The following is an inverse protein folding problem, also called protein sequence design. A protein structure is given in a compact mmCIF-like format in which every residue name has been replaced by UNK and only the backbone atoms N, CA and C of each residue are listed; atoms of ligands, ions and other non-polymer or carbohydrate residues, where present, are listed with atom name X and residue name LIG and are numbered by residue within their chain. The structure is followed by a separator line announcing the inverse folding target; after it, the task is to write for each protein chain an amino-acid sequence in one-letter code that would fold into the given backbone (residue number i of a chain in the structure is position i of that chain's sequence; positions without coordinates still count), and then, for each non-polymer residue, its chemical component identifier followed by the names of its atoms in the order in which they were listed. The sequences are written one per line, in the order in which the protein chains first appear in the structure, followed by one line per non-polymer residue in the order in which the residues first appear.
data_IF_550604093219
#
_entry.id   IF_550604093219
#
_cell.length_a   1.000
_cell.length_b   1.000
_cell.length_c   1.000
_cell.angle_alpha   90.00
_cell.angle_beta   90.00
_cell.angle_gamma   90.00
#
_symmetry.space_group_name_H-M   'P 1'
#
loop_
_entity.id
_entity.type
_entity.pdbx_description
1 polymer ?
#
# COMPACT_ATOMS: atom_id res chain seq x y z
N UNK A 1 8.96 7.32 -29.45
CA UNK A 1 8.13 7.08 -29.44
C UNK A 1 7.53 6.14 -28.18
N UNK A 2 6.33 6.34 -27.95
CA UNK A 2 6.48 5.56 -26.48
C UNK A 2 5.37 4.16 -26.76
N UNK A 3 5.54 3.24 -26.14
CA UNK A 3 5.48 1.98 -25.99
C UNK A 3 4.37 2.18 -24.80
N UNK A 4 2.99 1.02 -24.59
CA UNK A 4 2.69 0.84 -23.91
C UNK A 4 1.56 -0.10 -24.08
N UNK A 5 1.08 -1.07 -23.33
CA UNK A 5 0.44 -2.30 -22.87
C UNK A 5 -0.47 -2.13 -23.78
N UNK A 6 -0.92 -3.35 -23.82
CA UNK A 6 -2.03 -3.51 -24.99
C UNK A 6 -3.18 -2.98 -24.04
N UNK A 7 -4.09 -2.07 -25.16
CA UNK A 7 -5.24 -1.60 -24.31
C UNK A 7 -6.04 -2.59 -24.08
N UNK A 8 -6.89 -2.08 -22.59
CA UNK A 8 -7.98 -2.92 -22.03
C UNK A 8 -8.86 -2.05 -22.07
N UNK A 9 -9.83 -2.55 -22.39
CA UNK A 9 -11.71 -1.67 -22.30
C UNK A 9 -11.85 -1.71 -20.94
N UNK A 10 -12.62 -0.79 -20.54
CA UNK A 10 -13.09 -0.35 -19.25
C UNK A 10 -14.60 -1.56 -19.66
N UNK A 11 -14.05 -2.18 -18.43
CA UNK A 11 -15.87 -3.28 -17.95
C UNK A 11 -16.50 -2.60 -16.93
N UNK A 12 -17.12 -2.68 -16.87
CA UNK A 12 -18.56 -2.90 -15.28
C UNK A 12 -18.77 -4.19 -14.73
N UNK A 13 -19.01 -4.06 -13.37
CA UNK A 13 -18.73 -5.13 -12.36
C UNK A 13 -20.09 -5.19 -11.17
N UNK A 14 -20.76 -5.52 -10.89
CA UNK A 14 -21.98 -5.88 -9.90
C UNK A 14 -21.46 -6.88 -9.27
N UNK A 15 -20.34 -7.57 -8.79
CA UNK A 15 -19.66 -8.50 -8.17
C UNK A 15 -18.45 -8.27 -7.62
N UNK A 16 -18.04 -7.67 -6.34
CA UNK A 16 -17.07 -7.64 -6.06
C UNK A 16 -15.47 -8.45 -6.18
N UNK A 17 -15.96 -9.54 -6.54
CA UNK A 17 -14.87 -10.79 -6.60
C UNK A 17 -14.11 -10.16 -8.09
N UNK A 18 -15.27 -10.26 -9.00
CA UNK A 18 -14.76 -10.24 -10.16
C UNK A 18 -14.25 -8.41 -10.29
N UNK A 19 -14.66 -7.68 -10.13
CA UNK A 19 -14.33 -5.86 -9.81
C UNK A 19 -12.77 -6.44 -9.45
N UNK A 20 -12.62 -6.63 -7.88
CA UNK A 20 -11.02 -6.78 -8.12
C UNK A 20 -10.50 -7.44 -8.72
N UNK A 21 -10.92 -8.62 -9.14
CA UNK A 21 -9.90 -9.28 -10.32
C UNK A 21 -9.29 -8.83 -11.38
N UNK A 22 -10.69 -7.86 -12.11
CA UNK A 22 -10.02 -6.97 -12.62
C UNK A 22 -9.09 -6.06 -12.23
N UNK A 23 -9.11 -5.32 -11.03
CA UNK A 23 -8.46 -4.48 -10.92
C UNK A 23 -6.20 -5.12 -10.62
N UNK A 24 -6.90 -6.44 -10.03
CA UNK A 24 -5.51 -7.09 -9.89
C UNK A 24 -5.04 -7.30 -11.55
N UNK A 25 -5.58 -7.98 -12.28
CA UNK A 25 -5.42 -8.36 -13.64
C UNK A 25 -4.55 -7.01 -14.41
N UNK A 26 -5.27 -6.29 -14.46
CA UNK A 26 -4.47 -4.69 -14.89
C UNK A 26 -3.19 -4.14 -14.14
N UNK A 27 -3.37 -4.65 -13.44
CA UNK A 27 -2.10 -3.65 -12.13
C UNK A 27 -0.90 -4.61 -12.69
N UNK A 28 -1.30 -6.32 -12.72
CA UNK A 28 0.05 -6.87 -13.04
C UNK A 28 0.50 -7.49 -14.16
N UNK A 29 -0.21 -6.79 -15.59
CA UNK A 29 -0.13 -6.69 -16.67
C UNK A 29 0.52 -5.38 -16.77
N UNK A 30 0.27 -4.31 -16.29
CA UNK A 30 0.73 -2.64 -16.45
C UNK A 30 2.27 -3.17 -15.84
N UNK A 31 2.54 -3.53 -14.61
CA UNK A 31 4.06 -3.50 -13.88
C UNK A 31 4.65 -4.77 -14.72
N UNK A 32 4.01 -5.81 -14.72
CA UNK A 32 5.25 -7.08 -15.59
C UNK A 32 5.30 -6.28 -16.76
N UNK A 33 4.53 -5.84 -17.79
CA UNK A 33 5.42 -4.85 -19.40
C UNK A 33 6.61 -4.02 -18.32
N UNK A 34 6.51 -3.11 -18.10
CA UNK A 34 7.19 -2.38 -17.07
C UNK A 34 8.44 -2.81 -16.64
N UNK A 35 8.64 -4.17 -16.05
CA UNK A 35 9.48 -5.01 -15.59
C UNK A 35 10.42 -5.75 -16.52
N UNK A 36 9.79 -6.19 -17.47
CA UNK A 36 10.04 -6.55 -18.87
C UNK A 36 11.16 -6.12 -19.48
N UNK A 37 10.44 -4.77 -19.70
CA UNK A 37 11.60 -3.78 -20.56
C UNK A 37 12.42 -3.03 -20.00
N UNK A 38 12.21 -2.58 -18.33
CA UNK A 38 13.37 -2.52 -17.50
C UNK A 38 14.54 -3.59 -17.61
N UNK A 39 14.61 -4.99 -17.08
CA UNK A 39 15.44 -6.00 -17.44
C UNK A 39 16.08 -6.09 -18.87
N UNK A 40 15.26 -5.73 -19.95
CA UNK A 40 15.97 -5.73 -21.36
C UNK A 40 16.93 -4.19 -21.01
N UNK A 41 16.42 -3.28 -21.02
CA UNK A 41 17.57 -1.98 -20.42
C UNK A 41 18.73 -2.25 -20.09
N UNK A 42 18.30 -2.67 -18.44
CA UNK A 42 19.45 -3.17 -17.67
C UNK A 42 20.28 -4.10 -18.19
N UNK A 43 19.75 -5.06 -19.23
CA UNK A 43 20.84 -6.09 -20.08
C UNK A 43 21.61 -5.71 -21.40
N UNK A 44 21.76 -4.05 -21.65
CA UNK A 44 22.05 -3.84 -22.43
C UNK A 44 21.50 -3.49 -23.59
N UNK A 45 19.98 -3.79 -23.82
CA UNK A 45 19.19 -3.82 -25.60
C UNK A 45 19.07 -1.96 -25.65
N UNK A 46 20.09 -1.10 -25.69
CA UNK A 46 19.76 0.31 -26.05
C UNK A 46 18.62 0.60 -27.67
N UNK A 47 17.57 0.73 -27.02
CA UNK A 47 16.94 1.08 -27.94
C UNK A 47 16.47 2.73 -27.29
N UNK A 48 15.72 3.64 -27.99
CA UNK A 48 15.44 4.75 -28.12
C UNK A 48 13.78 5.28 -27.27
N UNK A 49 13.38 4.29 -27.47
CA UNK A 49 11.91 4.59 -26.96
C UNK A 49 11.56 4.52 -25.52
N UNK A 50 10.23 4.76 -25.25
CA UNK A 50 9.88 5.32 -23.85
C UNK A 50 9.25 4.19 -23.91
N UNK A 51 8.89 3.98 -22.54
CA UNK A 51 7.77 3.25 -21.85
C UNK A 51 7.13 3.38 -21.13
N UNK A 52 6.04 3.65 -20.80
CA UNK A 52 4.80 3.50 -20.10
C UNK A 52 4.00 2.71 -19.38
N UNK A 53 3.40 2.51 -18.06
CA UNK A 53 2.33 2.08 -18.34
C UNK A 53 1.32 2.71 -16.84
N UNK A 54 -0.08 2.46 -16.61
CA UNK A 54 -0.92 3.03 -15.83
C UNK A 54 -1.09 2.72 -14.95
N UNK A 55 -1.94 3.05 -13.92
CA UNK A 55 -2.36 2.11 -12.85
C UNK A 55 -3.87 1.54 -13.59
N UNK A 56 -4.46 0.74 -12.78
CA UNK A 56 -5.92 0.59 -12.89
C UNK A 56 -6.81 1.50 -12.14
N UNK A 57 -7.89 2.32 -12.41
CA UNK A 57 -9.05 2.88 -11.38
C UNK A 57 -10.14 1.94 -10.92
N UNK A 58 -10.92 2.78 -10.40
CA UNK A 58 -12.41 1.84 -9.91
C UNK A 58 -13.20 3.58 -9.86
N UNK A 59 -14.37 3.40 -10.81
CA UNK A 59 -15.12 4.70 -10.67
C UNK A 59 -16.62 4.35 -10.25
N UNK A 60 -17.24 5.00 -9.69
CA UNK A 60 -18.67 4.66 -9.72
C UNK A 60 -19.21 5.99 -10.09
N UNK A 61 -20.58 5.85 -10.56
CA UNK A 61 -21.95 6.58 -10.75
C UNK A 61 -22.92 6.47 -10.28
N UNK A 62 -23.35 7.34 -9.81
CA UNK A 62 -24.98 7.16 -8.91
C UNK A 62 -25.77 8.51 -9.42
N UNK A 63 -27.15 7.92 -9.22
CA UNK A 63 -27.91 9.42 -9.11
C UNK A 63 -28.51 9.48 -8.08
N UNK A 64 -28.24 8.48 -7.06
CA UNK A 64 -29.06 8.98 -5.46
C UNK A 64 -27.85 9.04 -4.29
N UNK A 65 -28.24 9.35 -3.34
CA UNK A 65 -27.14 9.58 -2.20
C UNK A 65 -27.80 8.42 -1.05
N UNK A 66 -28.06 7.01 -1.60
CA UNK A 66 -28.41 6.16 -0.67
C UNK A 66 -27.30 4.91 0.37
N UNK A 67 -27.93 5.20 1.38
CA UNK A 67 -27.23 4.20 2.64
C UNK A 67 -27.97 3.10 3.16
N UNK A 68 -27.40 2.22 2.84
CA UNK A 68 -28.34 0.90 3.29
C UNK A 68 -28.53 0.46 4.73
N UNK A 69 -27.06 0.55 5.13
CA UNK A 69 -26.61 0.39 6.66
C UNK A 69 -25.77 2.07 7.15
N UNK A 70 -26.64 2.86 8.25
CA UNK A 70 -26.51 3.76 8.45
C UNK A 70 -25.29 3.77 9.34
N UNK A 71 -25.39 2.10 10.13
CA UNK A 71 -23.68 2.47 11.18
C UNK A 71 -22.35 2.03 10.91
N UNK A 72 -22.13 2.11 9.47
CA UNK A 72 -20.61 2.46 8.83
C UNK A 72 -21.07 3.55 8.71
N UNK A 73 -19.56 4.31 8.78
CA UNK A 73 -19.35 5.64 8.72
C UNK A 73 -18.33 5.70 7.74
N UNK A 74 -18.44 4.57 6.55
CA UNK A 74 -17.50 4.19 5.29
C UNK A 74 -18.16 3.67 4.58
N UNK A 75 -17.79 3.46 3.22
CA UNK A 75 -18.50 2.59 2.40
C UNK A 75 -19.50 3.44 0.98
N UNK A 76 -19.69 4.14 1.05
CA UNK A 76 -20.48 5.11 0.36
C UNK A 76 -20.02 5.92 -0.35
N UNK A 77 -20.53 7.07 -1.20
CA UNK A 77 -20.60 8.70 -1.39
C UNK A 77 -21.75 9.29 -1.29
N UNK A 78 -21.48 10.74 -0.77
CA UNK A 78 -22.47 11.58 0.22
C UNK A 78 -23.03 12.13 -1.09
N UNK A 79 -23.00 11.90 -2.28
CA UNK A 79 -23.86 13.06 -3.14
C UNK A 79 -23.59 12.36 -4.66
N UNK A 80 -25.48 12.72 -5.19
CA UNK A 80 -25.23 12.15 -6.95
C UNK A 80 -23.76 12.40 -7.31
N UNK A 81 -23.14 11.70 -8.34
CA UNK A 81 -22.27 12.09 -9.01
C UNK A 81 -21.37 10.74 -9.52
N UNK A 82 -20.08 11.34 -10.19
CA UNK A 82 -19.30 10.13 -10.63
C UNK A 82 -18.16 10.43 -9.65
N UNK A 83 -17.40 9.11 -8.97
CA UNK A 83 -16.31 9.05 -8.03
C UNK A 83 -15.44 8.35 -8.74
N UNK A 84 -13.99 8.72 -8.19
CA UNK A 84 -12.81 7.46 -9.16
C UNK A 84 -11.68 7.86 -8.07
N UNK A 85 -10.73 6.84 -8.59
CA UNK A 85 -9.67 6.58 -7.49
C UNK A 85 -8.85 5.76 -8.44
N UNK A 86 -7.66 5.69 -8.66
CA UNK A 86 -6.73 5.13 -8.85
C UNK A 86 -6.34 3.96 -7.65
N UNK A 87 -5.74 2.63 -8.13
CA UNK A 87 -5.35 1.56 -7.19
C UNK A 87 -3.67 1.08 -7.71
N UNK A 88 -3.69 0.45 -5.99
CA UNK A 88 -2.04 -0.16 -7.09
C UNK A 88 -2.15 -1.47 -5.62
N UNK A 89 -1.02 -2.01 -5.62
CA UNK A 89 -1.09 -3.29 -4.49
C UNK A 89 -1.85 -4.24 -4.17
N UNK A 90 -2.60 -4.66 -4.83
CA UNK A 90 -3.80 -5.47 -5.06
C UNK A 90 -3.40 -7.15 -4.29
N UNK A 91 -1.41 -6.97 -3.97
CA UNK A 91 -1.22 -7.92 -3.39
C UNK A 91 -1.05 -7.68 -1.71
N UNK A 92 -1.75 -6.34 -1.65
CA UNK A 92 -1.68 -5.46 0.27
C UNK A 92 -3.11 -5.22 0.45
N UNK A 93 -3.74 -4.39 -0.35
CA UNK A 93 -5.19 -4.41 -0.61
C UNK A 93 -6.27 -5.35 -0.85
N UNK A 94 -6.15 -6.39 -1.12
CA UNK A 94 -6.98 -7.16 -1.49
C UNK A 94 -8.32 -7.59 -0.51
N UNK A 95 -8.18 -7.42 0.59
CA UNK A 95 -9.23 -7.33 1.64
C UNK A 95 -9.65 -6.19 1.75
N UNK A 96 -9.65 -5.12 1.71
CA UNK A 96 -10.07 -3.85 1.99
C UNK A 96 -10.53 -3.29 0.56
N UNK A 97 -10.36 -3.70 -0.77
CA UNK A 97 -10.48 -2.91 -1.88
C UNK A 97 -12.09 -4.21 -2.29
N UNK A 98 -11.67 -5.04 -1.74
CA UNK A 98 -13.08 -6.12 -2.07
C UNK A 98 -14.18 -5.86 -1.09
N UNK A 99 -13.96 -5.79 0.09
CA UNK A 99 -14.75 -4.76 1.07
C UNK A 99 -15.51 -3.47 1.11
N UNK A 100 -15.00 -2.52 -0.01
CA UNK A 100 -14.91 -0.99 -0.20
C UNK A 100 -15.98 -1.21 -1.63
N UNK A 101 -15.27 -2.75 -2.58
CA UNK A 101 -16.34 -2.54 -3.28
C UNK A 101 -17.92 -2.99 -3.45
N UNK A 102 -18.05 -3.90 -2.35
CA UNK A 102 -19.16 -4.70 -1.83
C UNK A 102 -19.80 -3.74 -1.04
N UNK A 103 -19.23 -2.60 -0.21
CA UNK A 103 -20.55 -1.75 0.56
C UNK A 103 -20.70 -0.98 -0.78
N UNK A 104 -19.85 -0.42 -1.73
CA UNK A 104 -20.44 0.25 -2.56
C UNK A 104 -21.33 -0.10 -3.74
N UNK A 105 -21.21 -1.18 -4.02
CA UNK A 105 -22.77 -2.08 -4.81
C UNK A 105 -24.11 -1.96 -3.70
N UNK A 106 -23.19 -2.60 -2.60
CA UNK A 106 -24.32 -2.62 -1.50
C UNK A 106 -25.59 -1.44 -1.63
N UNK A 107 -24.57 -0.44 -1.02
CA UNK A 107 -25.17 1.19 -0.91
C UNK A 107 -26.21 2.31 -1.87
N UNK A 108 -24.66 1.43 -3.54
CA UNK A 108 -26.21 2.59 -4.35
C UNK A 108 -26.83 2.12 -5.43
N UNK A 109 -26.87 0.41 -5.18
CA UNK A 109 -27.21 -0.46 -6.15
C UNK A 109 -26.96 -0.34 -7.77
N UNK A 110 -25.45 0.31 -8.39
CA UNK A 110 -25.41 0.50 -9.63
C UNK A 110 -23.99 -0.20 -9.63
N UNK A 111 -23.43 -0.69 -10.98
CA UNK A 111 -22.37 -1.03 -10.84
C UNK A 111 -21.06 -0.34 -10.87
N UNK A 112 -19.55 -0.99 -10.69
CA UNK A 112 -18.60 -0.29 -10.62
C UNK A 112 -18.06 -0.46 -11.99
N UNK A 113 -17.31 0.65 -12.00
CA UNK A 113 -16.57 0.40 -13.77
C UNK A 113 -14.92 0.49 -13.37
N UNK A 114 -14.55 -0.46 -13.73
CA UNK A 114 -12.49 -0.79 -13.83
C UNK A 114 -11.82 -0.34 -15.25
N UNK A 115 -10.69 0.16 -15.25
CA UNK A 115 -10.47 0.33 -16.52
C UNK A 115 -8.91 0.84 -16.31
N UNK A 116 -8.08 1.44 -16.98
CA UNK A 116 -6.74 1.59 -17.27
C UNK A 116 -6.96 2.93 -17.36
N UNK A 117 -6.49 3.70 -16.01
CA UNK A 117 -6.28 5.21 -15.89
C UNK A 117 -4.67 6.01 -16.58
N UNK A 118 -4.99 7.17 -17.06
CA UNK A 118 -4.01 8.19 -17.50
C UNK A 118 -2.97 8.42 -16.57
N UNK A 119 -3.01 7.73 -15.62
CA UNK A 119 -2.06 8.03 -14.06
C UNK A 119 -0.69 7.15 -14.54
N UNK A 120 0.22 7.64 -14.94
CA UNK A 120 1.58 6.51 -14.98
C UNK A 120 2.11 6.09 -13.72
N UNK A 121 2.37 4.67 -13.98
CA UNK A 121 3.31 3.76 -12.79
C UNK A 121 4.38 4.28 -13.04
N UNK A 122 4.98 4.74 -11.80
CA UNK A 122 6.67 5.02 -11.74
C UNK A 122 7.53 4.02 -11.87
N UNK A 123 8.73 3.62 -12.62
CA UNK A 123 9.38 2.47 -12.87
C UNK A 123 9.77 1.73 -11.59
N UNK A 124 10.24 2.88 -10.49
CA UNK A 124 10.66 2.82 -8.82
C UNK A 124 9.32 1.92 -8.41
N UNK A 125 8.27 2.24 -8.46
CA UNK A 125 6.90 1.57 -7.82
C UNK A 125 7.09 -0.07 -8.41
N UNK A 126 6.91 -0.25 -9.57
CA UNK A 126 7.03 -1.59 -10.12
C UNK A 126 7.25 -2.13 -10.05
N UNK A 127 8.81 -2.37 -10.00
CA UNK A 127 10.40 -2.77 -9.37
C UNK A 127 9.75 -3.27 -8.24
N UNK A 128 9.59 -2.64 -7.18
CA UNK A 128 9.01 -2.76 -5.88
C UNK A 128 9.74 -2.58 -4.63
N UNK A 129 9.42 -3.16 -3.76
CA UNK A 129 10.48 -2.68 -2.77
C UNK A 129 12.02 -3.57 -2.35
N UNK A 130 12.12 -4.20 -3.15
CA UNK A 130 13.61 -5.01 -2.77
C UNK A 130 14.40 -4.45 -4.07
N UNK A 131 14.16 -3.56 -4.80
CA UNK A 131 15.03 -3.46 -6.04
C UNK A 131 16.06 -1.94 -5.77
N UNK A 132 17.19 -2.30 -6.20
CA UNK A 132 18.28 -1.10 -6.06
C UNK A 132 19.19 -1.08 -7.80
N UNK A 133 18.66 0.72 -7.99
CA UNK A 133 18.91 1.15 -9.59
C UNK A 133 20.51 1.08 -9.24
N UNK A 134 21.47 1.52 -8.62
CA UNK A 134 22.51 1.79 -8.45
C UNK A 134 23.77 0.57 -8.77
N UNK A 135 22.66 -0.50 -8.09
CA UNK A 135 23.98 -1.97 -8.10
C UNK A 135 23.77 -2.66 -9.53
N UNK A 136 22.75 -2.15 -10.04
CA UNK A 136 21.96 -3.34 -11.60
C UNK A 136 22.20 -2.26 -12.78
N UNK A 137 22.51 -1.48 -12.44
CA UNK A 137 22.85 -0.28 -13.96
C UNK A 137 24.44 0.28 -13.76
N UNK A 138 24.45 0.45 -15.08
CA UNK A 138 25.79 1.35 -15.18
C UNK A 138 25.35 2.82 -15.29
N UNK A 139 26.52 3.73 -15.80
CA UNK A 139 26.44 5.08 -15.50
C UNK A 139 25.94 5.32 -16.55
N UNK A 140 25.69 5.24 -18.04
CA UNK A 140 24.85 5.69 -18.97
C UNK A 140 23.61 5.18 -19.32
N UNK A 141 23.08 4.30 -18.40
CA UNK A 141 22.07 3.32 -18.51
C UNK A 141 21.03 4.42 -17.08
N UNK A 142 22.16 4.64 -15.96
CA UNK A 142 21.39 5.74 -14.95
C UNK A 142 21.10 7.12 -15.82
N UNK A 143 21.90 7.83 -16.84
CA UNK A 143 21.65 9.07 -17.43
C UNK A 143 20.82 9.55 -18.20
N UNK A 144 20.51 7.95 -19.04
CA UNK A 144 19.09 7.85 -20.18
C UNK A 144 17.97 7.23 -19.20
N UNK A 145 18.12 6.75 -18.03
CA UNK A 145 16.93 6.17 -16.97
C UNK A 145 15.75 7.04 -17.28
N UNK A 146 15.61 8.04 -16.61
CA UNK A 146 14.79 9.20 -16.81
C UNK A 146 13.75 9.33 -18.21
N UNK A 147 14.49 9.11 -19.33
CA UNK A 147 13.81 8.90 -20.54
C UNK A 147 13.44 8.23 -21.01
N UNK A 148 13.71 6.84 -20.64
CA UNK A 148 13.45 5.64 -20.92
C UNK A 148 11.88 5.26 -20.28
N UNK A 149 11.39 5.79 -18.88
CA UNK A 149 10.89 5.37 -18.30
C UNK A 149 10.21 6.38 -17.25
N UNK A 150 8.79 6.85 -16.51
CA UNK A 150 8.02 7.41 -16.07
C UNK A 150 8.82 7.38 -14.41
N UNK A 151 9.18 8.76 -14.13
CA UNK A 151 9.88 8.83 -12.65
C UNK A 151 8.57 9.30 -12.06
N UNK A 152 8.98 8.83 -10.63
CA UNK A 152 7.81 9.91 -9.34
C UNK A 152 8.16 11.22 -9.37
N UNK A 153 6.57 11.88 -9.49
CA UNK A 153 6.31 13.28 -9.46
C UNK A 153 5.28 13.65 -7.81
N UNK A 154 6.30 14.34 -7.33
CA UNK A 154 5.97 14.71 -5.95
C UNK A 154 5.11 15.89 -6.07
N UNK A 155 4.53 16.37 -7.43
CA UNK A 155 3.44 17.30 -7.15
C UNK A 155 2.12 16.60 -7.93
N UNK A 156 2.26 15.68 -7.68
CA UNK A 156 0.79 14.43 -8.21
C UNK A 156 0.73 13.51 -6.68
N UNK A 157 1.95 13.50 -5.35
CA UNK A 157 2.02 12.62 -5.05
C UNK A 157 1.18 13.33 -3.29
N UNK A 158 0.50 14.04 -3.49
CA UNK A 158 0.03 14.85 -2.51
C UNK A 158 -1.08 14.06 -1.29
N UNK A 159 -1.43 14.80 0.47
CA UNK A 159 -2.23 14.55 0.53
C UNK A 159 -3.50 15.37 0.82
N UNK A 160 -4.04 16.16 -0.33
CA UNK A 160 -5.03 17.37 -0.12
C UNK A 160 -6.03 16.51 -0.24
N UNK A 161 -6.51 15.55 -0.28
CA UNK A 161 -7.83 14.62 -0.26
C UNK A 161 -8.02 14.39 1.23
N UNK A 162 -6.62 13.61 1.61
CA UNK A 162 -7.07 13.06 2.89
C UNK A 162 -7.06 14.58 3.97
N UNK A 163 -6.52 15.33 3.42
CA UNK A 163 -6.68 17.14 4.31
C UNK A 163 -7.58 17.81 4.14
N UNK A 164 -8.32 17.22 3.20
CA UNK A 164 -10.28 18.02 2.65
C UNK A 164 -9.70 19.41 2.24
N UNK A 165 -8.56 19.51 1.56
CA UNK A 165 -8.49 20.76 1.17
C UNK A 165 -8.25 20.25 -0.66
N UNK A 166 -8.73 19.54 -1.57
CA UNK A 166 -8.73 18.78 -2.44
C UNK A 166 -10.40 18.90 -2.66
N UNK A 167 -10.30 19.94 -4.20
CA UNK A 167 -11.94 20.74 -4.74
C UNK A 167 -11.79 20.02 -6.05
N UNK A 168 -12.35 19.22 -6.65
CA UNK A 168 -12.22 18.83 -8.11
C UNK A 168 -12.88 19.37 -9.08
N UNK A 169 -11.92 19.85 -9.92
CA UNK A 169 -12.95 21.03 -10.59
C UNK A 169 -14.22 20.63 -11.30
N UNK A 170 -14.95 21.63 -11.58
CA UNK A 170 -16.65 21.84 -11.89
C UNK A 170 -16.60 20.66 -13.50
N UNK A 171 -17.41 19.50 -13.24
CA UNK A 171 -17.39 18.55 -14.17
C UNK A 171 -16.66 17.45 -14.22
N UNK A 172 -15.21 17.24 -13.32
CA UNK A 172 -14.47 15.97 -12.78
C UNK A 172 -15.12 15.28 -12.59
N UNK A 173 -14.69 13.98 -11.91
CA UNK A 173 -15.10 13.12 -11.27
C UNK A 173 -14.75 13.29 -9.57
N UNK A 174 -15.45 13.45 -8.81
CA UNK A 174 -15.05 13.64 -6.99
C UNK A 174 -13.55 12.15 -6.95
N UNK A 175 -13.54 12.30 -5.60
CA UNK A 175 -12.29 11.64 -5.06
C UNK A 175 -12.71 10.47 -4.54
N UNK A 176 -12.94 8.71 -4.43
CA UNK A 176 -13.47 7.69 -4.08
C UNK A 176 -12.80 7.34 -2.84
N UNK A 177 -11.51 7.13 -2.95
CA UNK A 177 -10.49 7.20 -2.04
C UNK A 177 -9.78 8.39 -1.15
N UNK A 178 -9.55 7.98 -0.77
CA UNK A 178 -8.31 9.26 0.70
C UNK A 178 -7.04 9.72 -0.18
N UNK A 179 -6.39 8.44 -0.92
CA UNK A 179 -4.97 8.48 -1.11
C UNK A 179 -5.67 7.74 -2.78
N UNK A 180 -4.62 8.46 -3.89
CA UNK A 180 -4.70 7.60 -5.00
C UNK A 180 -3.42 6.78 -5.39
N UNK A 181 -3.33 5.94 -6.18
CA UNK A 181 -2.06 4.65 -6.11
C UNK A 181 -0.78 5.93 -5.97
N UNK A 182 -0.36 6.56 -6.94
CA UNK A 182 1.05 7.09 -6.71
C UNK A 182 1.46 7.38 -5.13
N UNK A 183 0.42 8.18 -4.56
CA UNK A 183 1.05 8.31 -3.48
C UNK A 183 0.62 7.28 -2.20
N UNK A 184 0.31 6.38 -2.51
CA UNK A 184 0.19 4.98 -1.88
C UNK A 184 1.00 4.64 -2.03
N UNK A 185 2.00 4.10 -3.40
CA UNK A 185 2.73 3.63 -3.59
C UNK A 185 4.14 4.78 -2.76
N UNK A 186 4.83 5.57 -2.74
CA UNK A 186 5.42 6.30 -2.19
C UNK A 186 5.52 6.30 -0.96
N UNK A 187 4.49 5.48 -0.13
CA UNK A 187 4.01 5.56 1.22
C UNK A 187 4.85 4.37 1.35
N UNK A 188 4.75 3.51 0.57
CA UNK A 188 4.75 1.89 1.04
C UNK A 188 6.33 1.76 0.87
N UNK A 189 6.88 2.47 -0.05
CA UNK A 189 8.22 2.27 0.24
C UNK A 189 8.64 2.93 1.26
N UNK A 190 8.23 4.42 1.46
CA UNK A 190 8.82 4.82 2.59
C UNK A 190 8.72 4.56 4.23
N UNK A 191 7.38 3.63 4.10
CA UNK A 191 7.27 2.72 5.53
C UNK A 191 8.51 1.62 5.26
N UNK A 192 8.77 0.98 4.40
CA UNK A 192 10.21 0.00 4.72
C UNK A 192 11.25 0.15 4.79
N UNK A 193 11.57 1.44 4.38
CA UNK A 193 12.82 2.62 4.55
C UNK A 193 12.66 3.38 5.91
N UNK A 194 11.76 3.90 6.47
CA UNK A 194 11.70 4.01 7.80
C UNK A 194 11.68 3.14 9.11
N UNK A 195 11.19 2.45 9.09
CA UNK A 195 10.73 1.01 9.47
C UNK A 195 11.23 -0.27 9.76
N UNK A 196 12.19 -0.68 9.04
CA UNK A 196 12.81 -1.67 7.92
C UNK A 196 12.01 -2.85 8.17
N UNK A 197 10.51 -3.05 7.89
CA UNK A 197 9.99 -3.83 7.34
C UNK A 197 8.86 -3.84 6.31
N UNK A 198 8.36 -4.47 5.51
CA UNK A 198 7.99 -4.60 4.43
C UNK A 198 6.03 -4.16 5.19
N UNK A 199 5.08 -3.36 4.01
CA UNK A 199 4.18 -2.83 4.34
C UNK A 199 2.82 -4.03 4.69
N UNK A 200 2.93 -5.12 3.97
CA UNK A 200 2.56 -6.80 4.20
C UNK A 200 2.48 -7.45 5.63
N UNK A 201 3.40 -6.55 6.17
CA UNK A 201 3.37 -7.07 7.99
C UNK A 201 2.69 -6.37 9.07
N UNK A 202 2.07 -5.11 8.19
CA UNK A 202 1.23 -3.93 9.20
C UNK A 202 -0.13 -4.67 9.74
N UNK A 203 -0.50 -4.55 10.53
CA UNK A 203 -1.87 -4.77 10.79
C UNK A 203 -2.26 -3.91 11.39
N UNK A 204 -3.37 -4.20 11.53
CA UNK A 204 -4.86 -3.28 11.40
C UNK A 204 -5.00 -2.13 13.18
N UNK A 205 -4.41 -2.85 13.83
CA UNK A 205 -3.84 -1.83 14.80
C UNK A 205 -2.74 -1.45 15.62
N UNK A 206 -2.43 -0.24 15.73
CA UNK A 206 -1.27 0.19 15.73
C UNK A 206 -0.53 0.78 16.83
N UNK A 207 0.18 0.59 17.41
CA UNK A 207 0.39 1.08 18.73
C UNK A 207 1.74 2.06 18.47
N UNK A 208 1.96 3.31 18.56
CA UNK A 208 3.08 4.07 18.35
C UNK A 208 3.62 4.09 19.98
N UNK A 209 4.76 4.41 19.89
CA UNK A 209 5.62 5.03 21.28
C UNK A 209 7.07 5.79 21.01
N UNK A 210 7.33 6.71 22.25
CA UNK A 210 8.65 7.26 21.74
C UNK A 210 9.70 6.49 23.37
N UNK A 211 9.27 5.58 23.59
CA UNK A 211 10.66 4.80 24.37
C UNK A 211 10.79 3.74 24.43
N UNK A 212 12.18 3.34 23.73
CA UNK A 212 12.32 2.12 23.90
C UNK A 212 12.10 0.76 24.60
N UNK A 213 12.35 1.08 25.80
CA UNK A 213 11.51 -0.16 27.08
C UNK A 213 10.12 -0.28 26.74
N UNK A 214 9.32 0.38 25.94
CA UNK A 214 7.99 -0.49 25.55
C UNK A 214 8.26 -1.15 24.73
N UNK A 215 9.20 -1.05 23.67
CA UNK A 215 9.44 -2.07 22.45
C UNK A 215 10.69 -3.40 22.87
N UNK A 216 11.62 -3.45 24.09
CA UNK A 216 11.93 -4.43 24.52
C UNK A 216 10.78 -5.32 25.23
N UNK A 217 9.66 -4.91 26.19
CA UNK A 217 8.89 -5.61 26.75
C UNK A 217 8.18 -6.31 25.66
N UNK A 218 7.24 -5.50 24.45
CA UNK A 218 6.71 -6.23 23.37
C UNK A 218 7.71 -7.10 22.79
N UNK A 219 9.18 -7.08 22.26
CA UNK A 219 9.08 -7.98 21.73
C UNK A 219 9.35 -9.68 22.94
N UNK A 220 9.73 -9.16 24.13
CA UNK A 220 9.77 -10.60 25.25
C UNK A 220 8.22 -10.91 24.70
N UNK A 221 6.95 -10.14 24.77
CA UNK A 221 5.89 -10.68 24.76
C UNK A 221 5.45 -11.50 23.81
N UNK A 222 5.91 -10.89 22.61
CA UNK A 222 5.44 -12.01 21.33
C UNK A 222 6.18 -12.78 21.52
N UNK A 223 8.20 -12.72 21.61
CA UNK A 223 8.57 -14.15 21.20
C UNK A 223 8.26 -15.46 22.55
N UNK A 224 7.62 -14.54 23.56
CA UNK A 224 6.77 -15.73 24.58
C UNK A 224 5.55 -16.31 23.95
N UNK A 225 4.78 -15.68 23.16
CA UNK A 225 3.42 -15.48 22.51
C UNK A 225 4.00 -16.57 20.86
N UNK A 226 4.45 -16.71 20.76
CA UNK A 226 5.17 -17.78 19.42
C UNK A 226 5.73 -19.17 20.02
N UNK A 227 6.17 -19.08 21.29
CA UNK A 227 6.66 -20.08 21.68
C UNK A 227 5.74 -21.23 22.63
N UNK A 228 4.75 -20.18 22.92
CA UNK A 228 3.89 -20.83 23.78
C UNK A 228 2.61 -21.54 23.48
N UNK A 229 1.71 -22.25 23.91
CA UNK A 229 0.95 -23.92 23.24
C UNK A 229 -0.36 -22.74 23.22
N UNK A 230 -0.79 -21.89 23.61
CA UNK A 230 -1.91 -20.54 23.46
C UNK A 230 -1.32 -19.35 23.22
N UNK A 231 -1.47 -19.52 21.79
CA UNK A 231 -0.76 -17.92 21.02
C UNK A 231 -2.06 -16.98 20.79
N UNK A 232 -3.05 -17.45 21.27
CA UNK A 232 -4.08 -16.11 21.47
C UNK A 232 -4.60 -15.50 20.18
N UNK A 233 -4.34 -16.45 18.96
CA UNK A 233 -5.04 -16.15 17.57
C UNK A 233 -3.33 -15.71 16.87
N UNK A 234 -2.32 -15.58 17.68
CA UNK A 234 -1.05 -14.46 16.41
C UNK A 234 -0.54 -16.17 15.63
N UNK A 235 -0.25 -15.72 14.62
CA UNK A 235 0.45 -16.70 13.49
C UNK A 235 1.86 -16.25 13.66
N UNK A 236 2.71 -15.35 14.31
CA UNK A 236 4.03 -14.53 13.60
C UNK A 236 4.42 -13.59 14.11
N UNK A 237 5.80 -13.23 14.67
CA UNK A 237 6.17 -12.07 15.08
C UNK A 237 7.13 -11.53 14.02
N UNK A 238 6.78 -10.23 13.63
CA UNK A 238 7.97 -9.80 12.63
C UNK A 238 8.70 -8.64 13.50
N UNK A 239 10.04 -9.04 13.12
CA UNK A 239 10.95 -7.78 13.36
C UNK A 239 11.69 -6.87 12.32
N UNK A 240 12.26 -5.98 12.24
CA UNK A 240 13.00 -5.08 11.51
C UNK A 240 13.68 -5.96 10.76
N UNK A 241 14.31 -5.63 9.51
CA UNK A 241 14.81 -6.88 8.80
C UNK A 241 13.92 -7.76 7.70
N UNK A 242 12.54 -7.53 8.43
CA UNK A 242 11.89 -8.72 7.62
C UNK A 242 12.06 -10.04 8.40
N UNK A 243 12.45 -10.14 9.57
CA UNK A 243 12.96 -11.49 10.56
C UNK A 243 11.26 -11.91 11.18
N UNK A 244 11.12 -13.22 10.45
CA UNK A 244 9.70 -13.67 10.82
C UNK A 244 10.04 -15.26 11.89
N UNK A 245 9.88 -15.13 13.15
CA UNK A 245 9.00 -15.92 13.70
C UNK A 245 7.96 -16.83 13.75
N UNK A 246 7.74 -17.56 13.28
CA UNK A 246 6.37 -18.60 13.33
C UNK A 246 6.11 -18.80 14.79
N UNK A 247 4.75 -19.03 15.10
CA UNK A 247 4.38 -19.36 16.15
C UNK A 247 4.02 -21.50 15.94
N UNK A 248 4.62 -21.72 17.11
CA UNK A 248 4.85 -23.38 17.16
C UNK A 248 3.48 -24.08 17.25
N UNK A 249 2.55 -23.52 17.21
CA UNK A 249 1.46 -24.17 18.28
C UNK A 249 0.23 -23.67 17.40
N UNK A 250 0.32 -22.74 16.18
CA UNK A 250 -0.71 -22.24 15.51
C UNK A 250 -0.85 -23.10 14.03
N UNK A 251 -1.71 -23.74 13.64
CA UNK A 251 -1.71 -24.02 12.12
C UNK A 251 -1.77 -23.05 11.08
N UNK A 252 -0.85 -23.79 10.06
CA UNK A 252 -0.59 -22.44 9.09
C UNK A 252 0.04 -21.49 9.39
N UNK A 253 0.94 -21.02 10.54
CA UNK A 253 1.98 -19.83 10.83
C UNK A 253 2.91 -19.67 9.76
N UNK A 254 3.23 -20.83 9.25
CA UNK A 254 4.21 -20.56 8.12
C UNK A 254 5.43 -21.03 8.83
N UNK A 255 6.67 -20.72 8.28
CA UNK A 255 7.82 -20.60 8.95
C UNK A 255 8.60 -19.52 9.18
N UNK A 256 9.67 -19.98 9.71
CA UNK A 256 10.71 -18.67 10.47
C UNK A 256 11.45 -18.36 9.49
N UNK A 257 11.57 -16.68 8.80
CA UNK A 257 12.87 -16.37 8.31
C UNK A 257 13.18 -15.82 8.99
N UNK A 258 14.86 -15.82 8.55
CA UNK A 258 15.77 -15.30 8.93
C UNK A 258 15.87 -13.32 9.18
N UNK A 259 15.32 -13.49 7.72
CA UNK A 259 15.44 -11.77 7.32
C UNK A 259 16.44 -11.81 6.50
N UNK A 260 16.35 -10.15 6.64
CA UNK A 260 18.17 -8.86 6.23
C UNK A 260 18.65 -9.12 7.53
N UNK A 261 19.81 -8.77 7.52
CA UNK A 261 20.68 -8.59 9.10
C UNK A 261 20.92 -6.58 8.45
N UNK A 262 20.40 -6.02 9.67
CA UNK A 262 20.39 -4.61 9.02
C UNK A 262 22.09 -4.27 9.84
N UNK A 263 22.58 -3.75 8.87
CA UNK A 263 23.80 -3.13 9.18
C UNK A 263 23.53 -1.81 10.60
N UNK A 264 22.99 -0.83 10.47
CA UNK A 264 22.20 -0.06 11.62
C UNK A 264 20.20 -0.35 11.60
N UNK A 265 19.45 0.10 12.97
CA UNK A 265 18.16 0.18 12.80
C UNK A 265 18.17 1.07 12.23
N UNK A 266 17.01 1.00 11.98
CA UNK A 266 15.76 2.10 10.95
C UNK A 266 15.17 3.33 11.99
N UNK A 267 15.09 4.49 11.44
CA UNK A 267 14.77 5.65 12.18
C UNK A 267 13.32 5.16 13.47
N UNK A 268 12.40 4.72 12.68
CA UNK A 268 11.15 4.17 13.19
C UNK A 268 10.95 2.98 13.31
N UNK A 269 11.71 2.43 14.12
CA UNK A 269 12.08 0.83 13.66
C UNK A 269 10.46 0.26 14.25
N UNK A 270 9.32 -0.98 13.06
CA UNK A 270 8.68 -1.44 13.45
C UNK A 270 8.78 -2.84 13.88
N UNK A 271 7.43 -3.55 14.43
CA UNK A 271 7.29 -5.10 15.01
C UNK A 271 5.94 -5.25 14.97
N UNK A 272 5.69 -6.19 14.38
CA UNK A 272 4.58 -6.84 13.86
C UNK A 272 3.86 -8.16 14.27
N UNK A 273 3.31 -7.81 15.41
CA UNK A 273 2.24 -8.97 16.05
C UNK A 273 1.22 -9.59 15.10
N UNK A 274 1.87 -10.84 14.16
CA UNK A 274 0.42 -10.87 13.45
C UNK A 274 -0.88 -11.83 13.54
N UNK A 275 -1.48 -11.44 12.78
CA UNK A 275 -2.96 -12.51 12.79
C UNK A 275 -3.32 -12.59 11.30
N UNK A 276 -4.24 -13.94 11.50
CA UNK A 276 -4.74 -14.37 9.66
C UNK A 276 -5.30 -13.21 9.16
N UNK A 277 -6.26 -12.16 9.69
CA UNK A 277 -7.28 -11.91 9.02
C UNK A 277 -7.06 -10.39 9.25
N UNK A 278 -5.29 -9.67 9.85
CA UNK A 278 -4.87 -8.73 10.04
C UNK A 278 -5.09 -8.11 11.11
N UNK A 279 -6.12 -8.54 11.77
CA UNK A 279 -6.21 -7.89 13.67
C UNK A 279 -5.56 -8.06 14.49
N UNK A 280 -4.24 -8.15 13.79
CA UNK A 280 -2.40 -8.18 15.18
C UNK A 280 -2.59 -6.74 15.33
N UNK A 281 -0.77 -6.51 15.94
CA UNK A 281 -0.73 -5.64 16.33
C UNK A 281 0.67 -5.34 15.84
N UNK A 282 0.73 -3.59 15.19
CA UNK A 282 2.12 -3.11 14.72
C UNK A 282 2.38 -2.22 16.06
N UNK A 283 3.53 -2.21 16.31
CA UNK A 283 4.20 -1.31 17.15
C UNK A 283 5.52 -1.18 16.70
N UNK A 284 5.66 0.42 16.42
CA UNK A 284 6.71 1.67 15.76
C UNK A 284 7.08 2.04 16.79
N UNK A 285 8.22 2.15 17.33
CA UNK A 285 9.69 3.87 18.09
C UNK A 285 8.96 4.31 17.14
N UNK A 286 8.51 5.46 17.17
CA UNK A 286 9.04 6.70 16.34
C UNK A 286 9.97 7.80 16.82
N UNK A 287 10.06 7.63 18.16
CA UNK A 287 11.40 8.18 18.95
C UNK A 287 10.70 9.34 19.56
N UNK A 288 11.65 10.59 19.07
CA UNK A 288 11.02 11.77 20.11
C UNK A 288 10.85 13.17 19.01
N UNK A 289 10.10 13.79 18.88
CA UNK A 289 9.87 14.76 17.71
C UNK A 289 8.25 14.98 17.07
N UNK A 290 7.67 15.92 16.79
CA UNK A 290 6.53 16.09 16.10
C UNK A 290 6.90 15.85 14.74
N UNK A 291 7.87 16.12 14.14
CA UNK A 291 8.40 15.55 12.96
C UNK A 291 8.58 14.27 12.71
N UNK A 292 8.66 13.50 13.45
CA UNK A 292 8.76 12.49 13.39
C UNK A 292 7.44 11.51 13.43
N UNK A 293 6.63 11.94 14.55
CA UNK A 293 5.01 11.13 14.62
C UNK A 293 4.84 11.82 13.37
N UNK A 294 4.24 13.07 12.63
CA UNK A 294 3.66 13.82 11.47
C UNK A 294 4.35 12.48 10.39
N UNK A 295 5.35 12.62 9.81
CA UNK A 295 6.13 11.66 8.85
C UNK A 295 5.67 10.07 8.76
N UNK A 296 6.28 9.48 10.15
CA UNK A 296 5.40 7.83 10.01
C UNK A 296 3.42 7.85 9.96
N UNK A 297 3.17 9.10 10.24
CA UNK A 297 1.79 9.11 10.65
C UNK A 297 1.05 9.04 8.65
N UNK A 298 2.00 10.51 8.14
CA UNK A 298 1.43 10.16 6.38
C UNK A 298 1.81 9.32 5.92
N UNK A 299 2.47 7.98 6.57
CA UNK A 299 2.81 6.78 5.80
C UNK A 299 2.17 5.41 6.20
N UNK A 300 1.27 5.95 7.12
CA UNK A 300 1.12 4.62 8.07
C UNK A 300 -0.77 4.96 7.37
N UNK A 301 -0.41 6.38 7.21
CA UNK A 301 -2.06 6.43 6.99
C UNK A 301 -2.58 5.23 5.67
N UNK A 302 -2.09 5.59 4.65
CA UNK A 302 -2.34 4.79 2.89
C UNK A 302 -2.78 3.36 3.74
N UNK A 303 -1.89 2.93 4.50
CA UNK A 303 -2.82 1.03 5.03
C UNK A 303 -4.06 0.95 5.49
N UNK A 304 -4.94 2.29 6.08
CA UNK A 304 -5.87 2.35 6.62
C UNK A 304 -6.34 1.21 7.38
N UNK A 305 -5.41 1.47 8.49
CA UNK A 305 -5.27 1.52 10.56
C UNK A 305 -6.97 1.50 10.99
N UNK A 306 -7.58 -0.09 11.41
CA UNK A 306 -8.54 0.87 12.56
C UNK A 306 -8.72 1.67 13.09
N UNK A 307 -7.45 1.50 13.97
CA UNK A 307 -7.25 2.52 15.05
C UNK A 307 -5.66 2.52 15.19
N UNK A 308 -4.92 3.56 15.75
CA UNK A 308 -3.81 4.12 16.34
C UNK A 308 -3.84 4.49 17.69
N UNK A 309 -2.68 4.60 18.60
CA UNK A 309 -2.75 4.82 19.80
C UNK A 309 -1.71 5.08 20.29
N UNK A 310 -0.69 5.88 20.76
CA UNK A 310 -0.03 6.39 21.26
C UNK A 310 0.27 5.99 22.66
N UNK A 311 1.83 5.09 22.92
CA UNK A 311 1.61 4.49 23.99
C UNK A 311 3.14 5.45 24.52
N UNK A 312 3.03 6.26 25.10
CA UNK A 312 4.95 6.81 25.38
C UNK A 312 4.61 7.34 27.02
N UNK A 313 5.83 8.22 27.76
CA UNK A 313 5.76 8.82 28.22
C UNK A 313 5.63 10.42 28.12
N UNK A 314 4.77 10.85 29.13
CA UNK A 314 4.63 12.75 29.27
C UNK A 314 4.87 13.51 30.62
N UNK A 315 5.48 14.16 30.57
CA UNK A 315 5.88 15.42 31.64
C UNK A 315 5.00 15.54 32.62
#
# INVERSE_FOLDING_TARGET
MIKTPKPVKPRSFTDPDEAFSAVRDIYESQTAFLREHFLAFAAGKNGSEKFRACYPYLKISTTTARRSDSRLSYGFVPRPGTYTTTLTRPDIFDHYDREQIRLLLLNHDVPVEIGVSDVPIPIHFALGEDFHLERDLDQLQIETFAERFDQPDLNLMDDQIANGLYHPPSGTPGPLALFDAPRTDLSIMRLKHYTGTTAKNFQNYVIYTNYQFYIDEFIKIAHGLMMNDKTEGYTAFVEPGNKITASRHTPDAGKDHDGVPLSRMPQMPAYHLKRPDGSGITMINIGVGPSNAKNITDHVAVLRPHAWLMLGHCA
#
